data_IF_719551287659
#
_entry.id   IF_719551287659
#
_cell.length_a   1.000
_cell.length_b   1.000
_cell.length_c   1.000
_cell.angle_alpha   90.00
_cell.angle_beta   90.00
_cell.angle_gamma   90.00
#
_symmetry.space_group_name_H-M   'P 1'
#
loop_
_entity.id
_entity.type
_entity.pdbx_description
1 polymer ?
#
# COMPACT_ATOMS: atom_id res chain seq x y z
N UNK A 1 9.03 -0.77 6.70
CA UNK A 1 9.68 -1.84 6.37
C UNK A 1 8.67 -2.95 7.93
N UNK A 2 9.37 -3.83 8.20
CA UNK A 2 9.01 -5.09 9.18
C UNK A 2 9.89 -4.52 9.99
N UNK A 3 10.96 -4.24 9.83
CA UNK A 3 11.73 -4.00 11.44
C UNK A 3 11.01 -3.14 12.09
N UNK A 4 10.01 -2.19 11.74
CA UNK A 4 10.17 -1.21 12.37
C UNK A 4 8.61 -1.71 13.46
N UNK A 5 8.14 -2.68 12.64
CA UNK A 5 7.29 -3.66 13.94
C UNK A 5 8.31 -4.49 14.93
N UNK A 6 9.61 -4.60 15.11
CA UNK A 6 10.14 -4.67 16.48
C UNK A 6 9.95 -3.64 17.57
N UNK A 7 9.82 -4.83 18.59
CA UNK A 7 9.55 -4.07 19.99
C UNK A 7 10.44 -3.53 20.02
N UNK A 8 10.31 -2.00 21.14
CA UNK A 8 11.83 -1.12 21.49
C UNK A 8 11.32 -1.65 23.31
N UNK A 9 12.19 -1.26 24.00
CA UNK A 9 12.31 -1.51 25.36
C UNK A 9 11.07 -0.97 26.17
N UNK A 10 10.53 -0.34 25.82
CA UNK A 10 9.06 0.08 26.42
C UNK A 10 7.78 -0.98 25.85
N UNK A 11 8.08 -2.25 25.11
CA UNK A 11 7.38 -2.72 24.49
C UNK A 11 6.60 -2.49 22.98
N UNK A 12 6.65 -1.01 22.94
CA UNK A 12 5.51 -0.74 21.50
C UNK A 12 6.46 -1.46 20.70
N UNK A 13 5.85 -0.99 19.31
CA UNK A 13 6.76 -1.40 18.29
C UNK A 13 7.37 0.11 17.65
N UNK A 14 8.24 0.04 17.44
CA UNK A 14 9.34 1.11 16.42
C UNK A 14 8.46 1.89 16.16
N UNK A 15 7.67 1.64 14.91
CA UNK A 15 6.89 2.24 13.94
C UNK A 15 6.41 3.53 15.33
N UNK A 16 5.23 3.00 15.62
CA UNK A 16 4.51 3.40 17.27
C UNK A 16 5.15 4.25 17.93
N UNK A 17 5.73 3.77 18.61
CA UNK A 17 7.28 4.74 19.14
C UNK A 17 7.69 5.92 18.66
N UNK A 18 8.03 5.88 17.64
CA UNK A 18 8.45 7.26 16.47
C UNK A 18 7.45 7.95 16.66
N UNK A 19 6.51 7.52 15.83
CA UNK A 19 5.34 8.61 15.86
C UNK A 19 4.28 9.16 16.97
N UNK A 20 4.39 8.26 17.84
CA UNK A 20 3.88 9.08 19.00
C UNK A 20 5.28 10.19 19.75
N UNK A 21 6.25 9.67 19.74
CA UNK A 21 7.37 11.02 20.27
C UNK A 21 7.83 12.12 19.49
N UNK A 22 7.04 12.41 18.36
CA UNK A 22 6.89 13.62 17.16
C UNK A 22 5.78 13.70 17.20
N UNK A 23 5.19 15.16 17.21
CA UNK A 23 3.61 15.56 17.25
C UNK A 23 3.78 15.12 14.73
N UNK A 24 2.00 15.28 14.83
CA UNK A 24 1.67 14.93 13.57
C UNK A 24 2.04 16.22 12.64
N UNK A 25 2.08 17.18 12.40
CA UNK A 25 2.15 18.26 12.00
C UNK A 25 3.87 18.38 11.72
N UNK A 26 4.75 17.79 12.46
CA UNK A 26 6.15 17.57 11.93
C UNK A 26 6.85 16.40 11.71
N UNK A 27 6.07 15.60 12.19
CA UNK A 27 6.41 14.07 10.87
C UNK A 27 4.45 13.13 10.92
N UNK A 28 4.81 13.09 9.41
CA UNK A 28 3.59 12.36 8.73
C UNK A 28 4.12 10.79 8.42
N UNK A 29 3.13 9.95 7.94
CA UNK A 29 3.36 9.13 7.54
C UNK A 29 3.18 8.92 6.34
N UNK A 30 4.09 7.85 5.65
CA UNK A 30 3.82 7.16 4.54
C UNK A 30 3.80 5.49 4.63
N UNK A 31 2.81 5.21 4.31
CA UNK A 31 2.00 4.06 5.05
C UNK A 31 2.10 2.96 4.47
N UNK A 32 3.05 2.11 4.12
CA UNK A 32 3.25 1.00 3.06
C UNK A 32 2.61 -0.52 3.85
N UNK A 33 1.52 -0.65 3.12
CA UNK A 33 0.69 -2.04 3.44
C UNK A 33 0.87 -2.99 3.48
N UNK A 34 2.61 -3.61 2.50
CA UNK A 34 2.85 -4.74 2.33
C UNK A 34 3.75 -4.98 3.99
N UNK A 35 4.35 -4.13 4.23
CA UNK A 35 5.00 -4.13 5.62
C UNK A 35 4.26 -4.25 6.70
N UNK A 36 3.48 -3.55 6.49
CA UNK A 36 2.55 -3.56 7.95
C UNK A 36 1.76 -5.29 8.23
N UNK A 37 1.44 -5.72 6.45
CA UNK A 37 0.75 -7.22 6.73
C UNK A 37 1.57 -8.45 6.98
N UNK A 38 3.15 -7.90 6.31
CA UNK A 38 3.53 -9.03 6.82
C UNK A 38 4.72 -9.39 7.46
N UNK A 39 4.66 -7.93 8.50
CA UNK A 39 5.03 -7.74 10.29
C UNK A 39 3.93 -8.57 10.51
N UNK A 40 2.81 -9.44 10.13
CA UNK A 40 1.51 -9.51 11.10
C UNK A 40 0.57 -8.78 11.82
N UNK A 41 0.52 -7.50 11.13
CA UNK A 41 -0.43 -6.46 11.67
C UNK A 41 -1.35 -6.45 10.18
N UNK A 42 -2.90 -5.76 11.16
CA UNK A 42 -3.88 -5.64 10.17
C UNK A 42 -3.67 -4.11 9.45
N UNK A 43 -3.21 -4.35 8.32
CA UNK A 43 -3.57 -2.72 7.19
C UNK A 43 -4.52 -2.39 8.02
N UNK A 44 -5.73 -2.62 7.50
CA UNK A 44 -6.98 -1.55 7.91
C UNK A 44 -6.78 -1.02 9.39
N UNK A 45 -6.51 -1.77 9.92
CA UNK A 45 -6.04 -1.48 11.53
C UNK A 45 -5.12 -0.20 11.89
N UNK A 46 -4.23 0.09 10.96
CA UNK A 46 -3.07 0.60 11.28
C UNK A 46 -3.54 2.33 10.44
N UNK A 47 -4.61 1.84 8.98
CA UNK A 47 -4.82 2.88 8.71
C UNK A 47 -5.75 3.69 9.37
N UNK A 48 -6.52 3.32 10.31
CA UNK A 48 -7.45 3.69 11.17
C UNK A 48 -6.23 4.14 12.26
N UNK A 49 -5.59 3.78 12.90
CA UNK A 49 -4.69 4.31 14.07
C UNK A 49 -4.09 5.66 13.46
N UNK A 50 -3.78 5.37 12.22
CA UNK A 50 -2.63 6.30 11.62
C UNK A 50 -3.61 7.41 10.76
N UNK A 51 -5.12 7.56 11.06
CA UNK A 51 -6.30 8.69 10.51
C UNK A 51 -5.94 9.96 10.80
N UNK A 52 -5.85 10.69 10.02
CA UNK A 52 -5.20 12.42 9.33
C UNK A 52 -4.04 12.47 9.71
N UNK A 53 -3.12 11.11 9.85
CA UNK A 53 -1.61 11.44 9.76
C UNK A 53 -0.90 10.41 8.74
N UNK A 54 -1.71 9.83 7.74
CA UNK A 54 -1.11 8.66 6.89
C UNK A 54 -1.66 9.54 5.11
N UNK A 55 -1.14 11.09 4.84
CA UNK A 55 -1.43 11.20 3.74
C UNK A 55 -1.03 10.47 2.42
N UNK A 56 -0.20 9.72 2.23
CA UNK A 56 0.45 8.89 1.36
C UNK A 56 0.38 7.69 2.22
N UNK A 57 -0.25 6.70 1.17
CA UNK A 57 -0.30 5.01 1.48
C UNK A 57 0.66 4.41 0.00
N UNK A 58 1.24 3.52 0.30
CA UNK A 58 1.80 2.25 -0.72
C UNK A 58 0.25 0.99 -0.71
N UNK A 59 0.06 1.16 -2.26
CA UNK A 59 -0.44 -0.02 -2.39
C UNK A 59 0.34 -1.07 -3.11
N UNK A 60 1.09 -2.11 -2.20
CA UNK A 60 1.70 -2.90 -2.27
C UNK A 60 1.34 -4.57 -2.11
N UNK A 61 1.56 -5.09 -2.89
CA UNK A 61 0.66 -6.72 -3.37
C UNK A 61 2.13 -7.42 -2.81
N UNK A 62 1.97 -8.70 -2.08
CA UNK A 62 2.99 -9.68 -1.98
C UNK A 62 2.34 -10.72 -1.87
N UNK A 63 3.11 -11.99 -2.16
CA UNK A 63 2.84 -13.70 -1.45
C UNK A 63 4.16 -13.83 -1.00
N UNK A 64 3.16 -15.09 -0.02
CA UNK A 64 4.15 -15.73 0.77
C UNK A 64 4.01 -17.25 0.65
N UNK A 65 5.14 -18.22 -0.02
CA UNK A 65 4.59 -19.64 0.31
C UNK A 65 5.20 -20.31 1.83
N UNK A 66 4.57 -20.91 2.45
CA UNK A 66 4.75 -21.45 3.80
C UNK A 66 5.31 -20.61 5.00
N UNK A 67 5.73 -21.16 5.44
CA UNK A 67 6.76 -20.04 7.00
C UNK A 67 7.36 -18.95 5.97
N UNK A 68 7.31 -17.83 7.41
CA UNK A 68 8.23 -16.86 6.29
C UNK A 68 9.94 -17.01 6.77
N UNK A 69 10.27 -17.57 6.13
CA UNK A 69 11.99 -18.16 6.43
C UNK A 69 12.73 -17.36 5.09
N UNK A 70 13.27 -16.34 5.18
CA UNK A 70 14.52 -15.56 4.34
C UNK A 70 14.27 -13.93 4.68
N UNK A 71 15.51 -13.19 3.81
CA UNK A 71 15.29 -12.18 4.26
C UNK A 71 14.68 -11.34 2.91
N UNK A 72 13.24 -10.76 3.39
CA UNK A 72 12.44 -10.03 1.83
C UNK A 72 13.49 -8.92 1.48
N UNK A 73 14.76 -8.21 2.63
CA UNK A 73 15.41 -7.47 2.11
C UNK A 73 16.29 -8.06 0.72
N UNK A 74 16.66 -8.84 0.53
CA UNK A 74 17.57 -9.76 -0.38
C UNK A 74 16.99 -9.08 -1.70
N UNK A 75 15.64 -9.51 -1.79
CA UNK A 75 15.08 -8.66 -3.21
C UNK A 75 14.83 -7.33 -3.29
N UNK A 76 15.54 -6.09 -2.46
CA UNK A 76 16.02 -5.08 -2.72
C UNK A 76 17.23 -4.33 -2.48
N UNK A 77 18.15 -5.31 -3.02
CA UNK A 77 19.50 -4.83 -2.92
C UNK A 77 19.87 -4.38 -2.02
N UNK A 78 19.81 -4.03 -0.65
CA UNK A 78 20.32 -4.02 0.82
C UNK A 78 20.90 -4.74 1.06
N UNK A 79 21.44 -6.04 0.68
CA UNK A 79 21.88 -6.99 1.38
C UNK A 79 23.38 -7.82 0.28
N UNK A 80 24.17 -6.52 0.05
CA UNK A 80 25.27 -6.99 -1.01
C UNK A 80 26.23 -8.30 -0.17
N UNK A 81 26.21 -9.68 -0.84
CA UNK A 81 27.22 -10.62 -0.26
C UNK A 81 26.85 -11.95 0.24
N UNK A 82 26.17 -12.01 0.80
CA UNK A 82 25.21 -13.60 1.36
C UNK A 82 24.11 -14.13 0.76
N UNK A 83 24.88 -15.00 0.62
CA UNK A 83 24.06 -16.70 -0.67
C UNK A 83 22.71 -15.98 -0.94
N UNK A 84 21.86 -15.79 -1.66
CA UNK A 84 20.44 -15.59 -1.85
C UNK A 84 19.80 -17.11 -1.39
N UNK A 85 19.53 -17.19 -0.17
CA UNK A 85 18.55 -18.36 0.43
C UNK A 85 17.60 -17.59 -0.68
N UNK A 86 16.93 -18.66 -1.40
CA UNK A 86 15.36 -18.36 -2.07
C UNK A 86 14.26 -18.40 -1.09
N UNK A 87 13.76 -16.74 -0.80
CA UNK A 87 13.06 -16.51 -0.28
C UNK A 87 11.58 -16.88 -0.85
N UNK A 88 10.70 -17.41 0.19
CA UNK A 88 9.46 -17.50 0.18
C UNK A 88 8.36 -16.16 -0.70
N UNK A 89 9.12 -15.11 -0.36
CA UNK A 89 8.26 -14.03 -0.81
C UNK A 89 8.57 -13.53 -1.88
N UNK A 90 7.58 -12.94 -2.47
CA UNK A 90 7.25 -12.32 -3.71
C UNK A 90 6.53 -11.41 -3.81
N UNK A 91 7.11 -10.49 -4.86
CA UNK A 91 6.24 -9.32 -5.09
C UNK A 91 5.28 -9.59 -5.54
N UNK A 92 4.03 -8.78 -5.88
CA UNK A 92 2.79 -9.11 -6.51
C UNK A 92 2.31 -7.85 -7.38
N UNK A 93 1.87 -7.93 -8.49
CA UNK A 93 1.00 -7.18 -8.80
C UNK A 93 -0.22 -6.85 -8.23
N UNK A 94 -0.86 -5.77 -7.87
CA UNK A 94 -1.94 -5.52 -7.29
C UNK A 94 -3.36 -6.72 -7.68
N UNK A 95 -3.82 -7.20 -6.78
CA UNK A 95 -4.75 -8.51 -6.74
C UNK A 95 -4.07 -9.35 -6.93
N UNK A 96 -2.90 -9.62 -6.94
CA UNK A 96 -2.44 -11.46 -7.32
C UNK A 96 -1.48 -11.29 -6.03
N UNK A 97 -1.54 -11.00 -5.34
CA UNK A 97 -1.11 -11.23 -3.84
C UNK A 97 -2.08 -11.78 -2.73
N UNK A 98 -1.63 -11.47 -1.48
CA UNK A 98 -2.50 -11.98 -0.36
C UNK A 98 -2.76 -10.52 0.27
N UNK A 99 -3.13 -9.62 -0.59
CA UNK A 99 -3.77 -8.01 0.18
C UNK A 99 -4.85 -7.69 0.03
N UNK A 100 -5.96 -7.21 0.52
CA UNK A 100 -6.91 -6.90 0.15
C UNK A 100 -7.53 -5.52 -0.11
N UNK A 101 -6.78 -5.42 -1.32
CA UNK A 101 -6.55 -4.01 -1.84
C UNK A 101 -8.23 -3.48 -1.91
N UNK A 102 -9.22 -3.77 -1.79
CA UNK A 102 -10.48 -2.92 -1.73
C UNK A 102 -10.61 -2.31 -0.41
N UNK A 103 -10.19 -2.66 0.58
CA UNK A 103 -10.66 -2.82 2.31
C UNK A 103 -9.64 -1.36 2.42
N UNK A 104 -7.93 -1.85 1.91
CA UNK A 104 -7.10 -0.77 1.79
C UNK A 104 -7.52 0.42 1.42
N UNK A 105 -8.24 0.44 0.33
CA UNK A 105 -8.30 1.59 -0.52
C UNK A 105 -9.49 2.32 0.51
N UNK A 106 -10.65 1.60 0.71
CA UNK A 106 -11.40 2.40 1.64
C UNK A 106 -10.99 2.76 2.68
N UNK A 107 -10.53 2.15 3.69
CA UNK A 107 -9.17 2.28 4.86
C UNK A 107 -8.83 3.89 4.29
N UNK A 108 -7.97 3.63 3.42
CA UNK A 108 -6.89 4.99 3.24
C UNK A 108 -7.96 6.28 3.22
N UNK A 109 -9.28 6.03 2.63
CA UNK A 109 -9.87 7.01 1.96
C UNK A 109 -10.90 7.47 3.74
N UNK A 110 -10.97 6.57 4.70
CA UNK A 110 -11.63 7.69 5.60
C UNK A 110 -10.84 7.66 6.59
N UNK A 111 -9.55 7.29 6.59
CA UNK A 111 -8.68 7.68 7.58
C UNK A 111 -7.83 9.39 6.57
N UNK A 112 -8.60 9.46 5.43
CA UNK A 112 -8.41 11.01 5.32
C UNK A 112 -6.90 11.46 4.18
N UNK A 113 -6.52 10.04 3.10
CA UNK A 113 -4.74 9.64 2.80
C UNK A 113 -5.67 10.31 1.40
N UNK A 114 -4.49 11.12 0.73
CA UNK A 114 -4.27 12.19 -0.27
C UNK A 114 -4.20 11.07 -1.55
N UNK A 115 -2.74 9.90 -1.33
CA UNK A 115 -2.08 9.74 -2.42
C UNK A 115 -1.96 8.22 -1.90
N UNK A 116 -2.68 7.24 -3.12
CA UNK A 116 -2.50 6.51 -2.97
C UNK A 116 -1.24 5.62 -3.98
N UNK A 117 -0.33 5.03 -3.78
CA UNK A 117 0.95 4.98 -4.63
C UNK A 117 1.00 3.44 -5.26
N UNK A 118 1.02 3.00 -6.05
CA UNK A 118 0.95 1.67 -6.48
C UNK A 118 2.49 1.51 -6.62
N UNK A 119 3.07 0.40 -5.63
CA UNK A 119 4.69 0.00 -5.55
C UNK A 119 4.79 -1.35 -5.82
N UNK A 120 5.90 -1.94 -6.36
CA UNK A 120 6.12 -3.47 -6.53
C UNK A 120 7.89 -3.22 -6.90
N UNK A 121 8.84 -3.32 -6.09
CA UNK A 121 10.29 -3.76 -6.25
C UNK A 121 10.80 -4.58 -7.17
N UNK A 122 10.08 -5.54 -7.09
CA UNK A 122 10.44 -6.15 -8.37
C UNK A 122 9.69 -7.10 -8.98
N UNK A 123 9.90 -7.13 -10.50
CA UNK A 123 8.69 -7.91 -11.08
C UNK A 123 8.61 -9.60 -10.71
N UNK A 124 7.42 -9.96 -11.08
CA UNK A 124 7.29 -11.34 -10.72
C UNK A 124 6.16 -12.19 -11.81
N UNK A 125 6.17 -13.31 -11.57
CA UNK A 125 4.91 -13.73 -12.42
C UNK A 125 5.43 -14.30 -13.83
N UNK A 126 6.90 -14.09 -14.22
CA UNK A 126 7.06 -14.62 -15.45
C UNK A 126 7.25 -13.02 -16.09
N UNK A 127 6.91 -12.06 -15.56
CA UNK A 127 6.75 -10.62 -16.07
C UNK A 127 7.53 -9.49 -15.97
N UNK A 128 7.71 -8.68 -17.21
CA UNK A 128 7.97 -7.77 -17.38
C UNK A 128 8.00 -6.61 -15.90
N UNK A 129 8.59 -5.28 -15.70
CA UNK A 129 8.05 -4.64 -14.79
C UNK A 129 7.01 -3.43 -15.27
N UNK A 130 6.92 -3.35 -17.21
CA UNK A 130 6.16 -2.60 -16.96
C UNK A 130 4.39 -3.56 -17.30
N UNK A 131 4.28 -4.82 -17.92
CA UNK A 131 3.11 -5.88 -17.28
C UNK A 131 2.79 -5.72 -16.32
N UNK A 132 3.92 -5.86 -15.56
CA UNK A 132 3.90 -5.91 -13.67
C UNK A 132 2.64 -5.18 -13.33
N UNK A 133 3.44 -3.39 -13.65
CA UNK A 133 2.26 -2.12 -13.49
C UNK A 133 1.27 -2.27 -14.33
N UNK A 134 1.35 -2.70 -15.51
CA UNK A 134 -0.12 -2.91 -16.23
C UNK A 134 -1.29 -3.23 -15.18
N UNK A 135 -0.81 -4.86 -15.43
CA UNK A 135 -1.39 -5.48 -14.28
C UNK A 135 -2.44 -4.90 -13.48
N UNK A 136 -1.48 -4.50 -12.39
CA UNK A 136 -1.73 -3.29 -11.33
C UNK A 136 -2.88 -2.30 -11.91
N UNK A 137 -2.60 -1.82 -12.79
CA UNK A 137 -3.69 -0.80 -13.68
C UNK A 137 -4.89 -1.60 -13.53
N UNK A 138 -4.79 -2.29 -14.28
CA UNK A 138 -5.89 -3.01 -14.76
C UNK A 138 -6.51 -3.58 -13.46
N UNK A 139 -6.00 -4.21 -12.80
CA UNK A 139 -6.64 -4.48 -11.33
C UNK A 139 -7.39 -3.56 -10.66
N UNK A 140 -6.73 -2.26 -10.53
CA UNK A 140 -7.34 -1.17 -10.13
C UNK A 140 -8.45 -0.34 -10.51
N UNK A 141 -8.60 -0.27 -12.05
CA UNK A 141 -9.71 -0.18 -12.88
C UNK A 141 -10.85 -1.26 -12.38
N UNK A 142 -10.70 -2.46 -12.99
CA UNK A 142 -11.69 -3.32 -12.57
C UNK A 142 -12.71 -3.12 -10.84
N UNK A 143 -11.98 -2.63 -9.84
CA UNK A 143 -12.53 -2.45 -8.23
C UNK A 143 -13.03 -1.13 -8.02
N UNK A 144 -12.17 -0.12 -9.02
CA UNK A 144 -12.59 1.25 -8.78
C UNK A 144 -13.05 1.56 -10.53
N UNK A 145 -14.10 1.46 -10.70
CA UNK A 145 -15.16 1.75 -11.90
C UNK A 145 -15.03 2.94 -12.09
N UNK A 146 -14.31 3.31 -13.53
CA UNK A 146 -14.86 5.35 -13.84
C UNK A 146 -16.26 5.77 -13.76
N UNK A 147 -16.31 6.68 -12.78
CA UNK A 147 -17.18 7.19 -12.50
C UNK A 147 -18.26 8.28 -13.79
N UNK A 148 -17.48 7.99 -15.32
CA UNK A 148 -17.99 8.59 -16.03
C UNK A 148 -18.78 7.93 -17.60
N UNK A 149 -19.79 8.06 -17.91
CA UNK A 149 -20.70 7.39 -18.78
C UNK A 149 -19.65 7.52 -20.48
N UNK A 150 -20.32 6.61 -21.14
CA UNK A 150 -19.63 6.66 -22.58
C UNK A 150 -19.43 8.23 -22.99
N UNK A 151 -19.92 9.29 -22.56
CA UNK A 151 -19.75 10.39 -23.20
C UNK A 151 -18.82 11.31 -22.08
N UNK A 152 -18.33 10.83 -21.26
CA UNK A 152 -16.71 11.58 -19.80
C UNK A 152 -17.55 12.20 -19.36
N UNK A 153 -19.32 12.04 -19.05
CA UNK A 153 -19.97 12.49 -17.64
C UNK A 153 -20.13 12.07 -16.65
N UNK A 154 -19.77 12.53 -15.42
CA UNK A 154 -19.74 11.34 -14.27
C UNK A 154 -20.85 11.67 -13.65
N UNK A 155 -21.25 10.01 -13.31
CA UNK A 155 -22.42 9.23 -13.24
C UNK A 155 -22.90 9.18 -11.72
N UNK A 156 -21.87 9.73 -10.69
CA UNK A 156 -21.42 9.65 -9.48
C UNK A 156 -22.09 11.27 -8.70
N UNK A 157 -23.17 10.71 -7.32
CA UNK A 157 -23.55 11.74 -7.02
C UNK A 157 -22.81 13.23 -6.84
N UNK A 158 -22.78 14.25 -7.07
CA UNK A 158 -22.04 15.30 -6.25
C UNK A 158 -20.98 15.76 -5.15
N UNK A 159 -22.00 14.88 -4.01
CA UNK A 159 -21.27 14.08 -2.95
C UNK A 159 -20.18 13.20 -3.03
N UNK A 160 -19.67 12.18 -3.83
CA UNK A 160 -18.95 11.38 -4.06
C UNK A 160 -17.95 11.74 -5.71
N UNK A 161 -18.34 13.08 -5.68
CA UNK A 161 -17.41 13.27 -7.16
C UNK A 161 -16.16 13.21 -7.17
N UNK A 162 -15.18 12.80 -8.17
CA UNK A 162 -13.64 13.01 -7.94
C UNK A 162 -13.49 14.53 -7.49
N UNK A 163 -12.08 14.88 -7.99
CA UNK A 163 -12.14 16.03 -7.86
C UNK A 163 -12.02 16.78 -9.56
N UNK A 164 -11.19 15.85 -10.43
CA UNK A 164 -11.69 16.75 -11.90
C UNK A 164 -13.36 16.37 -11.85
N UNK A 165 -13.96 15.51 -11.81
CA UNK A 165 -15.87 16.00 -12.06
C UNK A 165 -16.05 17.13 -11.46
N UNK A 166 -15.40 17.57 -10.23
CA UNK A 166 -16.18 18.90 -9.34
C UNK A 166 -15.26 19.89 -10.31
N UNK A 167 -14.47 20.30 -11.12
CA UNK A 167 -13.77 20.97 -11.55
C UNK A 167 -14.48 21.08 -12.84
N UNK A 168 -14.72 19.92 -13.65
CA UNK A 168 -15.54 19.83 -15.08
C UNK A 168 -16.74 21.00 -14.64
N UNK A 169 -17.58 20.41 -13.84
CA UNK A 169 -19.03 20.99 -13.37
C UNK A 169 -19.08 22.53 -13.36
N UNK A 170 -18.11 23.21 -13.03
CA UNK A 170 -17.85 24.48 -12.60
C UNK A 170 -17.72 25.75 -13.81
N UNK A 171 -17.43 24.83 -15.15
CA UNK A 171 -17.12 25.80 -16.16
C UNK A 171 -18.85 25.24 -17.15
#
# INVERSE_FOLDING_TARGET
>A
HDFEFKKVENGQFGLDFLYSSVPADLLQTELDQCWVKYSGQDPVAYLQKYSGRAPVVHLKDFHVEGKQEGDPYALIGLNEGEEKKQSAFEFRPLGHGVQNIPSIIEASKKAGSKWLIVEQDQPSMGKSPLECVAMSMEYLRSITPDCHDANGKCTKPESEQCAKCKAENKK
#
